data_IF_285928917240
#
_entry.id   IF_285928917240
#
_cell.length_a   1.000
_cell.length_b   1.000
_cell.length_c   1.000
_cell.angle_alpha   90.00
_cell.angle_beta   90.00
_cell.angle_gamma   90.00
#
_symmetry.space_group_name_H-M   'P 1'
#
loop_
_entity.id
_entity.type
_entity.pdbx_description
1 polymer ?
#
# COMPACT_ATOMS: atom_id res chain seq x y z
N UNK A 1 -18.43 7.93 -5.91
CA UNK A 1 -19.40 7.76 -4.28
C UNK A 1 -18.60 6.25 -4.11
N UNK A 2 -18.45 6.33 -2.78
CA UNK A 2 -18.11 4.64 -2.35
C UNK A 2 -18.92 3.91 -1.85
N UNK A 3 -18.77 2.54 -2.36
CA UNK A 3 -19.18 1.36 -1.81
C UNK A 3 -18.87 0.37 -0.76
N UNK A 4 -19.38 0.16 0.55
CA UNK A 4 -18.26 -0.32 1.34
C UNK A 4 -17.92 -1.73 0.76
N UNK A 5 -17.02 -2.18 1.25
CA UNK A 5 -17.29 -3.86 0.49
C UNK A 5 -18.15 -4.82 1.54
N UNK A 6 -18.28 -4.26 2.76
CA UNK A 6 -19.29 -4.78 3.54
C UNK A 6 -20.71 -5.44 3.42
N UNK A 7 -21.57 -4.35 1.54
CA UNK A 7 -22.33 -4.71 1.03
C UNK A 7 -22.17 -5.62 0.27
N UNK A 8 -20.70 -5.93 -0.61
CA UNK A 8 -20.53 -7.07 -1.32
C UNK A 8 -20.55 -8.79 -0.95
N UNK A 9 -21.66 -8.85 -1.34
CA UNK A 9 -21.48 -10.51 -1.89
C UNK A 9 -20.45 -11.18 -2.37
N UNK A 10 -20.01 -12.10 -2.08
CA UNK A 10 -18.78 -13.05 -2.87
C UNK A 10 -19.59 -13.45 -4.04
N UNK A 11 -18.95 -13.52 -4.87
CA UNK A 11 -19.93 -13.73 -6.53
C UNK A 11 -20.18 -12.42 -7.01
N UNK A 12 -21.67 -12.98 -7.51
CA UNK A 12 -22.37 -11.74 -8.12
C UNK A 12 -23.47 -10.37 -7.34
N UNK A 13 -22.32 -9.25 -7.85
CA UNK A 13 -23.75 -8.10 -6.92
C UNK A 13 -24.04 -7.39 -8.37
N UNK A 14 -25.56 -7.26 -7.96
CA UNK A 14 -26.46 -6.39 -8.77
C UNK A 14 -26.48 -4.24 -8.18
N UNK A 15 -26.41 -3.18 -8.91
CA UNK A 15 -25.99 -2.09 -8.44
C UNK A 15 -27.06 -1.78 -9.30
N UNK A 16 -28.07 -0.64 -8.61
CA UNK A 16 -28.96 0.17 -9.35
C UNK A 16 -28.78 1.62 -9.17
N UNK A 17 -28.56 2.04 -10.28
CA UNK A 17 -28.41 3.83 -10.41
C UNK A 17 -29.57 4.33 -10.93
N UNK A 18 -30.17 5.22 -10.16
CA UNK A 18 -31.04 6.14 -10.36
C UNK A 18 -30.40 7.51 -11.14
N UNK A 19 -30.97 7.83 -11.94
CA UNK A 19 -30.45 8.98 -12.72
C UNK A 19 -31.64 9.97 -12.72
N UNK A 20 -31.78 11.35 -11.82
CA UNK A 20 -32.75 12.28 -11.62
C UNK A 20 -33.10 13.65 -12.07
N UNK A 21 -32.01 13.57 -13.27
CA UNK A 21 -31.78 14.68 -13.91
C UNK A 21 -31.74 14.53 -15.39
N UNK A 22 -32.15 14.41 -16.39
CA UNK A 22 -31.93 13.96 -17.57
C UNK A 22 -30.62 13.48 -18.55
N UNK A 23 -29.45 13.14 -17.76
CA UNK A 23 -28.57 12.69 -18.54
C UNK A 23 -27.55 11.67 -19.11
N UNK A 24 -26.16 11.23 -19.46
CA UNK A 24 -25.96 10.26 -19.78
C UNK A 24 -24.88 9.38 -19.46
N UNK A 25 -25.47 8.42 -19.05
CA UNK A 25 -25.04 7.65 -17.60
C UNK A 25 -23.76 7.02 -18.19
N UNK A 26 -23.48 6.58 -19.56
CA UNK A 26 -22.59 5.26 -20.35
C UNK A 26 -20.52 6.00 -19.83
N UNK A 27 -21.12 7.01 -18.97
CA UNK A 27 -19.59 7.54 -18.15
C UNK A 27 -19.17 6.98 -17.12
N UNK A 28 -20.00 6.32 -16.49
CA UNK A 28 -19.88 5.96 -15.38
C UNK A 28 -19.29 4.44 -15.07
N UNK A 29 -18.15 4.67 -14.74
CA UNK A 29 -17.11 3.26 -14.32
C UNK A 29 -17.10 2.83 -12.67
N UNK A 30 -16.76 1.85 -12.58
CA UNK A 30 -16.41 1.41 -11.35
C UNK A 30 -14.94 1.00 -10.99
N UNK A 31 -14.42 1.32 -10.01
CA UNK A 31 -12.88 1.41 -9.48
C UNK A 31 -12.96 0.73 -8.62
N UNK A 32 -11.93 -0.21 -8.40
CA UNK A 32 -12.12 -1.22 -7.29
C UNK A 32 -10.71 -0.08 -6.36
N UNK A 33 -10.95 0.41 -5.28
CA UNK A 33 -9.97 1.04 -4.26
C UNK A 33 -8.87 0.02 -3.39
N UNK A 34 -7.99 -0.34 -3.82
CA UNK A 34 -7.04 -1.06 -3.03
C UNK A 34 -6.28 0.17 -2.30
N UNK A 35 -5.91 -0.39 -1.01
CA UNK A 35 -4.61 0.41 -0.33
C UNK A 35 -3.42 -0.76 -1.49
N UNK A 36 -2.85 0.46 -2.25
CA UNK A 36 -1.83 0.42 -2.60
C UNK A 36 -0.88 0.08 -2.15
N UNK A 37 -0.64 -1.20 -1.32
CA UNK A 37 1.06 -1.89 -1.21
C UNK A 37 2.44 -1.23 -1.86
N UNK A 38 3.33 -0.21 -0.73
CA UNK A 38 4.44 0.24 -1.68
C UNK A 38 5.91 -1.06 -0.69
N UNK A 39 6.13 -1.02 -1.65
CA UNK A 39 7.62 -1.54 -0.13
C UNK A 39 8.93 -0.63 -1.64
N UNK A 40 9.70 -0.52 -0.80
CA UNK A 40 11.38 0.25 -1.32
C UNK A 40 12.13 -0.74 -0.19
N UNK A 41 13.43 -1.31 -0.63
CA UNK A 41 15.00 -1.51 -0.36
C UNK A 41 15.88 -1.09 -0.64
N UNK A 42 16.95 -1.09 0.54
CA UNK A 42 18.14 -0.42 0.18
C UNK A 42 19.10 -1.42 0.64
N UNK A 43 20.09 -1.94 -0.18
CA UNK A 43 21.56 -2.52 0.18
C UNK A 43 22.63 -1.98 -0.37
N UNK A 44 23.52 -1.99 0.72
CA UNK A 44 25.15 -1.60 0.27
C UNK A 44 25.19 -2.50 -0.14
N UNK A 45 26.56 -2.29 -1.17
CA UNK A 45 27.44 -3.44 -1.73
C UNK A 45 28.92 -3.14 -1.86
N UNK A 46 28.91 -2.41 -0.17
CA UNK A 46 30.64 -1.94 -0.32
C UNK A 46 30.65 -1.47 1.19
N UNK A 47 32.12 -1.65 1.40
CA UNK A 47 32.59 -0.90 2.64
C UNK A 47 32.68 0.56 2.42
N UNK A 48 31.99 1.28 3.40
CA UNK A 48 31.82 2.45 3.43
C UNK A 48 30.38 3.39 4.02
N UNK A 49 30.72 4.57 4.65
CA UNK A 49 29.47 5.16 5.02
C UNK A 49 28.57 6.22 3.99
N UNK A 50 28.57 5.13 2.82
CA UNK A 50 26.66 5.53 2.09
C UNK A 50 25.76 5.84 2.74
N UNK A 51 25.44 6.75 3.39
CA UNK A 51 24.16 6.91 3.91
C UNK A 51 22.78 6.07 2.34
N UNK A 52 22.75 5.03 2.39
CA UNK A 52 21.33 4.56 1.35
C UNK A 52 19.88 5.36 1.83
N UNK A 53 19.48 6.24 0.80
CA UNK A 53 18.17 6.68 1.39
C UNK A 53 17.21 6.25 0.36
N UNK A 54 16.27 5.48 1.02
CA UNK A 54 15.01 4.85 0.74
C UNK A 54 13.97 5.96 0.93
N UNK A 55 13.37 6.36 -0.60
CA UNK A 55 12.16 7.23 -1.07
C UNK A 55 10.59 6.42 -1.09
N UNK A 56 9.87 6.91 -0.43
CA UNK A 56 8.16 6.15 -0.28
C UNK A 56 7.24 7.70 -0.60
N UNK A 57 6.89 6.99 -2.08
CA UNK A 57 6.14 8.51 -1.75
C UNK A 57 4.45 7.80 -2.90
N UNK A 58 3.69 8.45 -2.09
CA UNK A 58 2.15 7.85 -2.80
C UNK A 58 1.96 8.80 -3.87
N UNK A 59 0.76 9.24 -4.94
CA UNK A 59 0.42 9.73 -6.18
C UNK A 59 -0.50 11.01 -5.59
N UNK A 60 -0.55 12.10 -5.43
CA UNK A 60 -1.17 12.91 -5.72
C UNK A 60 -3.03 13.05 -4.76
N UNK A 61 -3.10 13.19 -3.33
CA UNK A 61 -4.20 13.04 -2.95
C UNK A 61 -4.40 11.78 -1.99
N UNK A 62 -2.85 10.90 -2.33
CA UNK A 62 -2.90 9.66 -1.21
C UNK A 62 -1.61 9.86 0.17
N UNK A 63 -1.92 9.09 1.12
CA UNK A 63 -0.96 9.42 2.13
C UNK A 63 -0.71 7.79 2.37
N UNK A 64 0.82 7.60 3.09
CA UNK A 64 0.87 6.70 3.66
C UNK A 64 0.42 6.31 5.31
N UNK A 65 -0.97 5.43 5.00
CA UNK A 65 -1.36 5.67 6.68
C UNK A 65 -0.83 4.33 7.38
N UNK A 66 -0.11 3.73 7.16
CA UNK A 66 0.19 2.63 8.11
C UNK A 66 1.76 2.13 7.54
N UNK A 67 2.61 1.40 8.07
CA UNK A 67 3.99 0.36 8.13
C UNK A 67 3.42 -0.84 8.00
N UNK A 68 3.58 -1.73 7.43
CA UNK A 68 3.32 -2.71 7.64
C UNK A 68 4.26 -4.10 7.67
N UNK A 69 5.42 -3.18 7.23
CA UNK A 69 6.52 -4.24 7.65
C UNK A 69 7.96 -3.32 8.00
N UNK A 70 8.98 -3.39 8.66
CA UNK A 70 9.93 -2.44 8.66
C UNK A 70 11.48 -3.44 8.94
N UNK A 71 12.22 -3.45 8.56
CA UNK A 71 13.73 -4.61 8.75
C UNK A 71 14.76 -3.81 9.09
N UNK A 72 15.90 -3.32 9.53
CA UNK A 72 16.92 -2.81 9.13
C UNK A 72 17.97 -3.95 9.51
N UNK A 73 18.76 -4.60 8.51
CA UNK A 73 20.00 -5.69 8.44
C UNK A 73 19.50 -6.90 7.55
N UNK A 74 18.97 -7.95 7.31
CA UNK A 74 18.92 -9.08 6.54
C UNK A 74 17.59 -9.40 6.68
N UNK A 75 16.32 -8.56 6.03
CA UNK A 75 14.95 -8.92 5.71
C UNK A 75 14.80 -9.88 4.60
N UNK A 76 14.70 -11.16 5.22
CA UNK A 76 14.37 -11.75 3.94
C UNK A 76 12.96 -12.16 3.34
N UNK A 77 12.33 -13.13 2.22
CA UNK A 77 11.26 -13.24 0.90
C UNK A 77 10.91 -11.84 0.03
N UNK A 78 9.81 -11.50 -0.50
CA UNK A 78 9.56 -10.75 -1.23
C UNK A 78 8.73 -9.45 -0.76
N UNK A 79 8.61 -8.21 -1.77
CA UNK A 79 7.28 -7.03 -1.15
C UNK A 79 5.72 -8.20 -1.25
N UNK A 80 5.48 -8.10 0.18
CA UNK A 80 3.81 -8.86 -0.07
C UNK A 80 4.54 -9.62 1.03
N UNK A 81 5.13 -9.89 1.38
CA UNK A 81 5.75 -11.28 2.52
C UNK A 81 6.96 -11.31 2.63
N UNK A 82 7.54 -10.08 3.60
CA UNK A 82 9.00 -9.53 4.33
C UNK A 82 8.99 -10.17 5.91
N UNK A 83 10.03 -10.97 6.05
CA UNK A 83 10.41 -11.63 7.28
C UNK A 83 11.50 -10.64 8.26
N UNK A 84 11.55 -11.05 9.45
CA UNK A 84 12.65 -10.71 10.01
C UNK A 84 13.36 -12.06 9.61
N UNK A 85 14.95 -11.17 9.35
CA UNK A 85 15.92 -12.19 9.41
C UNK A 85 17.27 -12.50 10.61
N UNK A 86 17.65 -13.11 10.33
CA UNK A 86 19.03 -13.18 11.63
C UNK A 86 19.52 -11.62 12.04
N UNK A 87 19.48 -10.76 11.52
CA UNK A 87 19.84 -9.44 11.94
C UNK A 87 18.86 -8.61 11.87
N UNK A 88 18.64 -7.93 13.00
CA UNK A 88 17.38 -6.98 12.59
C UNK A 88 17.87 -6.42 14.05
N UNK A 89 17.45 -4.80 13.61
CA UNK A 89 17.38 -3.81 14.19
C UNK A 89 15.91 -3.38 15.51
N UNK A 90 15.38 -3.98 16.51
CA UNK A 90 13.90 -4.33 17.04
C UNK A 90 13.74 -2.84 16.97
N UNK A 91 13.98 -1.85 16.80
CA UNK A 91 13.14 -0.32 16.79
C UNK A 91 13.14 -0.09 15.24
N UNK A 92 12.94 -0.31 14.48
CA UNK A 92 13.04 -0.48 13.16
C UNK A 92 11.54 -0.36 12.31
N UNK A 93 10.71 -0.92 13.32
CA UNK A 93 9.38 -0.38 12.80
C UNK A 93 8.93 0.99 13.43
N UNK A 94 8.80 0.96 14.68
CA UNK A 94 8.13 1.98 15.65
C UNK A 94 9.50 3.21 15.20
N UNK A 95 10.49 3.67 14.40
CA UNK A 95 11.13 4.70 13.84
C UNK A 95 10.27 5.24 12.72
N UNK A 96 9.70 4.36 11.86
CA UNK A 96 9.04 4.27 11.04
C UNK A 96 7.82 4.72 10.95
N UNK A 97 6.94 4.12 12.07
CA UNK A 97 5.68 4.39 13.05
C UNK A 97 5.66 5.80 13.26
N UNK A 98 5.05 6.73 12.66
CA UNK A 98 4.80 8.05 13.71
C UNK A 98 3.13 8.62 13.98
#
# INVERSE_FOLDING_TARGET
YHVPRSWLQEGSNTLVLFEEVGGEPSGVSFKTVHNDRLCSSASSKGSGDDKQLVHLQCPSGRTISSIKFASFGDPQGSCGAFKIGSCHAPDSQSILEK
#
